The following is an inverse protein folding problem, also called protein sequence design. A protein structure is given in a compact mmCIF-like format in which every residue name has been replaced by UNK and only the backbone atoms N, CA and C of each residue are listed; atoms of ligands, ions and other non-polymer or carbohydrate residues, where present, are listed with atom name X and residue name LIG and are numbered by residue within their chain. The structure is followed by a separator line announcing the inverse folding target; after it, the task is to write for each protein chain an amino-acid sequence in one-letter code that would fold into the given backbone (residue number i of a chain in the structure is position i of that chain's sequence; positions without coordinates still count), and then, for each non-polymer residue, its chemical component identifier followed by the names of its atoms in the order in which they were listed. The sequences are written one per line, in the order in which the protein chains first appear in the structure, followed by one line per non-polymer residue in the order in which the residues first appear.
data_IF_124358970070
#
_entry.id   IF_124358970070
#
_cell.length_a   1.000
_cell.length_b   1.000
_cell.length_c   1.000
_cell.angle_alpha   90.00
_cell.angle_beta   90.00
_cell.angle_gamma   90.00
#
_symmetry.space_group_name_H-M   'P 1'
#
loop_
_entity.id
_entity.type
_entity.pdbx_description
1 polymer ?
#
# COMPACT_ATOMS: atom_id res chain seq x y z
N UNK A 1 -53.46 -6.03 30.97
CA UNK A 1 -52.46 -5.63 29.72
C UNK A 1 -52.72 -5.48 28.80
N UNK A 2 -52.70 -4.28 28.43
CA UNK A 2 -53.19 -3.83 26.75
C UNK A 2 -52.28 -4.22 25.62
N UNK A 3 -52.89 -5.23 24.79
CA UNK A 3 -52.35 -5.69 23.59
C UNK A 3 -51.07 -4.64 23.24
N UNK A 4 -51.15 -3.27 23.13
CA UNK A 4 -50.30 -2.13 22.24
C UNK A 4 -49.06 -2.15 23.36
N UNK A 5 -48.94 -2.06 25.16
CA UNK A 5 -47.83 -2.51 25.77
C UNK A 5 -47.01 -3.64 25.81
N UNK A 6 -47.21 -4.29 25.31
CA UNK A 6 -46.45 -5.44 24.52
C UNK A 6 -45.54 -5.10 23.97
N UNK A 7 -45.99 -4.89 22.60
CA UNK A 7 -46.08 -4.47 21.40
C UNK A 7 -44.51 -3.35 21.72
N UNK A 8 -44.82 -2.69 22.26
CA UNK A 8 -43.89 -1.37 22.81
C UNK A 8 -42.28 -2.12 23.09
N UNK A 9 -42.91 -3.04 24.48
CA UNK A 9 -41.61 -3.11 25.36
C UNK A 9 -40.94 -4.49 24.31
N UNK A 10 -41.72 -5.07 23.32
CA UNK A 10 -40.96 -6.07 22.58
C UNK A 10 -39.88 -5.06 21.49
N UNK A 11 -40.83 -4.48 21.40
CA UNK A 11 -39.78 -3.19 19.85
C UNK A 11 -38.57 -2.90 20.93
N UNK A 12 -38.87 -2.14 21.89
CA UNK A 12 -37.50 -1.63 22.82
C UNK A 12 -36.29 -2.80 22.99
N UNK A 13 -36.97 -3.80 23.37
CA UNK A 13 -36.01 -4.82 23.41
C UNK A 13 -35.24 -5.04 22.12
N UNK A 14 -35.91 -5.53 20.96
CA UNK A 14 -35.47 -5.62 19.55
C UNK A 14 -34.35 -4.59 19.42
N UNK A 15 -34.53 -3.12 19.44
CA UNK A 15 -34.43 -1.63 19.46
C UNK A 15 -32.31 -2.04 20.27
N UNK A 16 -32.85 -2.23 21.55
CA UNK A 16 -31.74 -2.19 22.27
C UNK A 16 -30.67 -3.25 21.69
N UNK A 17 -31.25 -4.73 21.71
CA UNK A 17 -30.17 -5.52 20.92
C UNK A 17 -29.69 -5.00 20.18
N UNK A 18 -30.80 -4.62 18.92
CA UNK A 18 -29.63 -4.18 17.62
C UNK A 18 -28.96 -3.24 17.90
N UNK A 19 -28.91 -2.30 18.69
CA UNK A 19 -27.91 -1.19 18.98
C UNK A 19 -26.73 -1.80 20.21
N UNK A 20 -27.08 -3.11 20.63
CA UNK A 20 -26.11 -3.45 21.49
C UNK A 20 -24.95 -4.04 20.59
N UNK A 21 -25.83 -4.97 19.57
CA UNK A 21 -24.79 -6.18 17.99
C UNK A 21 -24.23 -4.52 17.21
N UNK A 22 -24.38 -3.63 17.36
CA UNK A 22 -23.82 -2.36 16.53
C UNK A 22 -22.44 -1.71 16.94
N UNK A 23 -22.65 -2.04 18.49
CA UNK A 23 -22.08 -0.98 19.42
C UNK A 23 -20.38 -2.01 19.56
N UNK A 24 -21.07 -3.34 19.52
CA UNK A 24 -19.67 -4.31 19.76
C UNK A 24 -19.43 -4.69 18.22
N UNK A 25 -19.87 -4.98 16.94
CA UNK A 25 -20.08 -4.59 15.99
C UNK A 25 -18.78 -3.88 15.66
N UNK A 26 -18.81 -2.64 15.94
CA UNK A 26 -18.23 -1.71 15.71
C UNK A 26 -16.66 -1.41 16.63
N UNK A 27 -16.81 -2.11 17.58
CA UNK A 27 -15.80 -2.74 18.37
C UNK A 27 -14.37 -3.40 18.07
N UNK A 28 -14.81 -4.25 17.04
CA UNK A 28 -14.77 -5.39 16.60
C UNK A 28 -13.86 -5.24 14.92
N UNK A 29 -14.63 -3.93 14.61
CA UNK A 29 -13.33 -3.44 13.16
C UNK A 29 -12.02 -2.99 13.54
N UNK A 30 -11.59 -4.34 13.40
CA UNK A 30 -10.12 -4.28 13.18
C UNK A 30 -9.96 -3.79 12.06
N UNK A 31 -8.96 -2.46 12.83
CA UNK A 31 -7.85 -1.39 11.76
C UNK A 31 -7.03 -2.56 11.55
N UNK A 32 -7.23 -2.45 10.26
CA UNK A 32 -6.00 -3.40 9.49
C UNK A 32 -5.20 -2.54 9.47
N UNK A 33 -4.03 -2.10 10.56
CA UNK A 33 -3.24 -1.78 10.68
C UNK A 33 -1.83 -2.18 9.83
N UNK A 34 -1.08 -0.98 8.78
CA UNK A 34 -0.64 -1.23 7.91
C UNK A 34 0.50 -2.29 8.83
N UNK A 35 0.51 -3.65 7.46
CA UNK A 35 1.30 -5.18 7.95
C UNK A 35 3.08 -4.77 7.93
N UNK A 36 3.64 -5.23 8.52
CA UNK A 36 4.69 -4.97 8.42
C UNK A 36 5.60 -5.22 7.33
N UNK A 37 6.96 -4.50 6.35
CA UNK A 37 6.63 -4.47 5.08
C UNK A 37 7.27 -5.97 4.67
N UNK A 38 8.49 -6.78 5.67
CA UNK A 38 8.67 -7.85 5.81
C UNK A 38 7.24 -9.35 5.57
N UNK A 39 6.05 -8.83 5.95
CA UNK A 39 5.32 -9.69 5.73
C UNK A 39 4.87 -10.15 4.42
N UNK A 40 5.05 -9.04 3.56
CA UNK A 40 4.86 -8.95 2.10
C UNK A 40 5.35 -9.23 1.04
N UNK A 41 7.14 -8.52 1.66
CA UNK A 41 8.06 -8.23 0.61
C UNK A 41 9.23 -8.36 1.24
N UNK A 42 10.50 -8.91 0.34
CA UNK A 42 12.12 -8.88 0.71
C UNK A 42 12.91 -7.76 0.06
N UNK A 43 13.85 -7.36 0.39
CA UNK A 43 14.97 -6.45 -0.11
C UNK A 43 15.74 -7.56 -1.04
N UNK A 44 15.60 -7.05 -2.11
CA UNK A 44 16.26 -7.70 -3.29
C UNK A 44 17.65 -6.98 -3.80
N UNK A 45 17.99 -5.55 -3.51
CA UNK A 45 19.20 -5.16 -3.87
C UNK A 45 19.39 -4.11 -2.80
N UNK A 46 20.56 -3.76 -2.64
CA UNK A 46 21.34 -2.75 -1.95
C UNK A 46 20.92 -2.50 -0.15
N UNK A 47 21.07 -3.98 0.44
CA UNK A 47 20.70 -4.47 1.84
C UNK A 47 20.65 -2.80 3.10
N UNK A 48 22.18 -2.67 2.60
CA UNK A 48 22.90 -1.43 3.56
C UNK A 48 22.23 -0.29 3.02
N UNK A 49 21.31 -0.04 2.28
CA UNK A 49 20.67 0.99 1.94
C UNK A 49 19.05 1.07 1.98
N UNK A 50 18.67 0.31 2.84
CA UNK A 50 17.07 0.16 3.07
C UNK A 50 17.39 0.33 5.07
N UNK A 51 16.40 1.30 5.19
CA UNK A 51 16.25 1.47 6.86
C UNK A 51 14.74 0.96 6.97
N UNK A 52 14.61 -0.25 7.95
CA UNK A 52 12.88 -0.42 8.56
C UNK A 52 13.13 0.55 9.60
N UNK A 53 11.71 0.68 9.64
CA UNK A 53 10.86 2.52 10.76
C UNK A 53 9.58 2.02 11.02
N UNK A 54 9.25 2.16 12.31
CA UNK A 54 8.23 2.25 13.00
C UNK A 54 7.82 0.37 12.99
N UNK A 55 8.80 -0.27 13.36
CA UNK A 55 8.45 -2.48 13.84
C UNK A 55 8.13 -2.37 12.20
N UNK A 56 8.92 -1.89 11.49
CA UNK A 56 8.80 -3.09 9.95
C UNK A 56 7.48 -1.72 9.35
N UNK A 57 6.50 -0.93 9.59
CA UNK A 57 5.83 -0.37 8.87
C UNK A 57 5.83 -0.10 7.48
N UNK A 58 7.58 1.04 8.11
CA UNK A 58 7.75 1.91 6.89
C UNK A 58 9.20 1.30 6.44
N UNK A 59 9.57 1.32 5.10
CA UNK A 59 10.83 1.05 5.00
C UNK A 59 11.43 2.51 4.34
N UNK A 60 12.75 3.00 4.26
CA UNK A 60 13.23 4.15 3.70
C UNK A 60 14.79 3.02 2.34
N UNK A 61 14.53 3.59 1.46
CA UNK A 61 15.63 3.78 0.57
C UNK A 61 16.53 4.48 0.35
N UNK A 62 17.72 4.66 0.38
CA UNK A 62 19.02 5.24 -0.22
C UNK A 62 19.42 4.74 -1.70
N UNK A 63 19.94 6.26 -1.84
CA UNK A 63 20.88 6.26 -3.18
C UNK A 63 22.10 6.69 -2.98
N UNK A 64 23.26 6.72 -3.21
CA UNK A 64 24.31 7.04 -3.16
C UNK A 64 25.15 6.69 -4.46
N UNK A 65 26.50 7.11 -4.33
CA UNK A 65 27.35 6.65 -5.56
C UNK A 65 27.82 5.42 -5.95
N UNK A 66 27.46 5.08 -4.13
CA UNK A 66 28.08 3.30 -4.58
C UNK A 66 26.66 2.17 -5.20
N UNK A 67 25.85 2.55 -4.60
CA UNK A 67 24.68 1.65 -4.63
C UNK A 67 23.39 2.68 -4.45
N UNK A 68 21.81 1.96 -5.12
CA UNK A 68 20.86 2.32 -4.52
C UNK A 68 19.83 1.08 -3.98
N UNK A 69 18.84 1.14 -4.19
CA UNK A 69 17.79 -0.41 -2.96
C UNK A 69 16.88 -0.65 -3.92
N UNK A 70 16.61 -1.79 -3.70
CA UNK A 70 15.38 -2.10 -4.20
C UNK A 70 14.78 -3.31 -3.28
N UNK A 71 13.42 -3.73 -3.77
CA UNK A 71 12.66 -4.36 -3.30
C UNK A 71 11.54 -5.06 -3.80
N UNK A 72 10.81 -6.47 -3.76
CA UNK A 72 9.75 -7.13 -4.24
C UNK A 72 8.94 -7.89 -3.54
N UNK A 73 7.93 -8.14 -3.82
CA UNK A 73 7.48 -8.79 -3.15
C UNK A 73 7.31 -10.35 -3.14
N UNK A 74 7.23 -11.06 -2.00
CA UNK A 74 7.25 -12.65 -2.00
C UNK A 74 6.60 -13.32 -2.57
N UNK A 75 5.16 -12.93 -3.12
CA UNK A 75 4.65 -13.50 -4.04
C UNK A 75 3.83 -13.14 -5.04
N UNK A 76 3.68 -13.88 -6.38
CA UNK A 76 3.01 -13.64 -7.71
C UNK A 76 1.24 -13.62 -7.50
N UNK A 77 0.79 -12.04 -8.13
CA UNK A 77 -0.29 -11.88 -8.27
C UNK A 77 -1.08 -12.23 -9.49
N UNK A 78 -2.09 -12.87 -9.83
CA UNK A 78 -2.59 -13.00 -11.00
C UNK A 78 -3.41 -11.68 -11.39
N UNK A 79 -4.48 -10.83 -10.02
CA UNK A 79 -5.17 -9.75 -10.21
C UNK A 79 -4.68 -9.64 -8.42
N UNK A 80 -5.33 -8.06 -8.39
CA UNK A 80 -5.69 -7.65 -7.07
C UNK A 80 -5.76 -6.10 -6.88
N UNK A 81 -5.61 -5.85 -5.42
CA UNK A 81 -5.62 -4.53 -5.50
C UNK A 81 -4.14 -4.09 -4.82
N UNK A 82 -3.38 -3.03 -5.22
CA UNK A 82 -2.11 -3.04 -5.12
C UNK A 82 -1.62 -1.87 -4.80
N UNK A 83 -1.44 -1.75 -3.21
CA UNK A 83 -1.27 0.20 -3.06
C UNK A 83 0.20 0.28 -2.32
N UNK A 84 0.69 1.25 -2.20
CA UNK A 84 1.32 2.40 -1.45
C UNK A 84 1.40 3.38 -0.71
N UNK A 85 1.71 3.46 0.20
CA UNK A 85 2.44 4.62 0.65
C UNK A 85 3.73 5.53 0.31
N UNK A 86 3.74 6.30 -0.48
CA UNK A 86 5.25 6.52 -1.01
C UNK A 86 5.17 7.95 -0.72
N UNK A 87 6.39 8.40 -0.05
CA UNK A 87 7.09 9.93 0.16
C UNK A 87 8.62 9.90 -0.51
N UNK A 88 8.52 10.85 -1.00
CA UNK A 88 9.35 11.63 -1.97
C UNK A 88 10.64 12.40 -1.44
N UNK A 89 11.69 11.76 -2.05
CA UNK A 89 12.67 12.81 -1.69
C UNK A 89 12.91 14.79 -1.09
N UNK A 90 12.61 15.11 -0.21
CA UNK A 90 12.09 16.54 -0.24
C UNK A 90 13.75 17.91 -0.76
N UNK A 91 14.43 16.97 -1.63
CA UNK A 91 15.71 17.78 -1.92
C UNK A 91 15.53 17.53 -3.25
N UNK A 92 16.83 17.89 -3.90
CA UNK A 92 17.72 18.18 -5.19
C UNK A 92 17.24 16.36 -5.39
N UNK A 93 16.64 16.30 -6.74
CA UNK A 93 16.47 14.82 -6.74
C UNK A 93 16.68 14.33 -8.35
N UNK A 94 17.13 15.63 -9.05
CA UNK A 94 17.46 15.35 -10.85
C UNK A 94 18.42 13.94 -11.08
N UNK A 95 17.46 13.27 -11.79
CA UNK A 95 18.20 12.59 -12.71
C UNK A 95 17.74 10.82 -11.65
N UNK A 96 17.26 10.91 -10.44
CA UNK A 96 16.45 10.27 -9.77
C UNK A 96 15.08 9.84 -10.00
N UNK A 97 15.06 8.25 -10.29
CA UNK A 97 13.70 7.35 -10.33
C UNK A 97 13.63 6.71 -9.09
N UNK A 98 12.59 7.31 -8.86
CA UNK A 98 11.46 6.11 -7.94
C UNK A 98 10.60 5.37 -8.54
N UNK A 99 11.04 4.03 -8.78
CA UNK A 99 9.98 3.60 -9.09
C UNK A 99 9.34 2.66 -8.35
N UNK A 100 7.78 2.81 -8.74
CA UNK A 100 6.79 1.25 -7.74
C UNK A 100 5.64 0.65 -9.59
N UNK A 101 6.11 -0.46 -9.67
CA UNK A 101 5.56 -1.02 -10.82
C UNK A 101 5.09 -2.35 -10.40
N UNK A 102 4.66 -3.23 -11.45
CA UNK A 102 3.97 -4.71 -11.46
C UNK A 102 4.81 -5.31 -12.44
N UNK A 103 5.52 -6.52 -12.25
CA UNK A 103 6.52 -7.00 -13.83
C UNK A 103 6.11 -8.76 -13.68
N UNK A 104 5.71 -8.79 -14.47
CA UNK A 104 5.63 -10.91 -14.90
C UNK A 104 6.78 -11.16 -15.35
N UNK A 105 7.02 -12.69 -14.79
CA UNK A 105 8.79 -13.29 -14.57
C UNK A 105 8.35 -13.82 -16.32
N UNK A 106 8.39 -13.29 -17.26
CA UNK A 106 8.89 -14.16 -18.53
C UNK A 106 9.67 -13.36 -19.27
N UNK A 107 9.86 -13.42 -19.88
CA UNK A 107 10.94 -13.16 -21.54
C UNK A 107 10.13 -11.86 -22.08
N UNK A 108 8.73 -12.07 -22.39
CA UNK A 108 7.78 -11.59 -23.03
C UNK A 108 6.86 -10.69 -21.62
N UNK A 109 6.92 -9.80 -20.71
CA UNK A 109 6.76 -9.66 -19.36
C UNK A 109 5.88 -8.86 -19.64
N UNK A 110 4.85 -8.66 -19.15
CA UNK A 110 3.54 -7.63 -18.95
C UNK A 110 4.43 -6.50 -17.94
N UNK A 111 3.72 -5.33 -17.76
CA UNK A 111 4.28 -4.27 -16.70
C UNK A 111 3.71 -3.07 -16.79
N UNK A 112 3.80 -2.77 -15.19
CA UNK A 112 2.79 -1.61 -15.06
C UNK A 112 3.89 -0.48 -13.99
N UNK A 113 3.77 0.51 -14.87
CA UNK A 113 5.11 1.53 -13.96
C UNK A 113 4.11 2.73 -13.57
N UNK A 114 5.02 3.09 -12.08
CA UNK A 114 4.79 4.60 -11.55
C UNK A 114 6.35 4.74 -11.55
N UNK A 115 6.99 5.93 -12.21
CA UNK A 115 7.86 6.08 -11.96
C UNK A 115 7.71 8.00 -11.27
N UNK A 116 8.20 8.18 -10.28
CA UNK A 116 8.45 9.41 -9.87
C UNK A 116 9.78 9.99 -10.33
N UNK A 117 9.40 10.90 -11.72
CA UNK A 117 11.12 11.41 -12.10
C UNK A 117 11.46 12.78 -11.14
N UNK A 118 12.62 12.44 -10.28
CA UNK A 118 13.07 13.71 -9.60
C UNK A 118 14.11 14.75 -10.62
N UNK A 119 13.65 16.05 -9.51
CA UNK A 119 13.82 17.00 -10.20
C UNK A 119 14.49 18.13 -9.20
N UNK A 120 14.96 18.69 -9.41
CA UNK A 120 15.79 19.91 -8.64
C UNK A 120 14.94 20.57 -8.24
N UNK A 121 15.73 21.15 -6.55
CA UNK A 121 14.93 21.58 -5.83
C UNK A 121 14.21 22.79 -6.12
N UNK A 122 12.99 23.03 -5.19
CA UNK A 122 11.51 23.48 -5.67
C UNK A 122 10.80 23.73 -7.08
N UNK A 123 11.13 22.47 -8.16
CA UNK A 123 10.39 22.04 -8.65
C UNK A 123 9.76 20.88 -8.68
N UNK A 124 8.65 20.91 -9.44
CA UNK A 124 8.09 19.77 -9.49
C UNK A 124 8.08 18.45 -9.99
N UNK A 125 8.28 17.54 -9.13
CA UNK A 125 7.81 16.21 -9.75
C UNK A 125 6.84 15.75 -10.54
N UNK A 126 7.69 14.67 -11.46
CA UNK A 126 7.09 14.37 -12.64
C UNK A 126 6.43 12.84 -12.16
N UNK A 127 4.93 12.61 -12.17
CA UNK A 127 4.78 11.02 -12.38
C UNK A 127 4.84 10.85 -13.53
N UNK A 128 4.98 9.63 -13.87
CA UNK A 128 5.20 8.77 -15.69
C UNK A 128 4.58 7.86 -15.56
N UNK A 129 3.43 7.20 -16.01
CA UNK A 129 2.77 5.99 -15.90
C UNK A 129 3.28 5.00 -17.47
N UNK A 130 3.69 3.62 -17.36
CA UNK A 130 3.57 2.88 -18.20
C UNK A 130 3.11 1.16 -18.35
N UNK A 131 2.86 1.19 -19.65
CA UNK A 131 1.73 -0.16 -19.64
C UNK A 131 2.55 -0.78 -21.09
N UNK A 132 3.79 -2.22 -20.31
CA UNK A 132 3.98 -2.80 -21.25
C UNK A 132 2.82 -4.23 -21.49
N UNK A 133 2.89 -4.80 -22.55
CA UNK A 133 2.62 -6.34 -22.80
C UNK A 133 2.71 -6.84 -24.03
N UNK A 134 3.04 -7.90 -23.23
CA UNK A 134 3.69 -8.99 -24.63
C UNK A 134 5.03 -8.47 -24.72
N UNK A 135 6.09 -7.74 -23.83
CA UNK A 135 7.06 -7.41 -24.00
C UNK A 135 7.30 -5.61 -24.68
N UNK A 136 5.68 -5.03 -25.40
CA UNK A 136 5.70 -4.11 -26.03
C UNK A 136 4.95 -3.21 -25.07
N UNK A 137 6.05 -1.63 -24.78
CA UNK A 137 5.51 -0.89 -24.10
C UNK A 137 4.68 0.07 -25.60
N UNK A 138 3.89 0.61 -24.60
CA UNK A 138 2.39 1.55 -25.12
C UNK A 138 2.84 3.15 -25.24
#
# INVERSE_FOLDING_TARGET
MNHCSVLATLMDFCLRRFLAFLLIGGVLARRNGDASFDRNYDITWGNDHVLSIDEGRQIQLSLDNSSGAGFGSKLSFGSGFIHMRIKLPGKDSAGVVTAFYLTSHSNNHDELDFEFLGNREGKPITLQTNVFANGQGK
#
